data_IF_560353042614
#
_entry.id   IF_560353042614
#
_cell.length_a   1.000
_cell.length_b   1.000
_cell.length_c   1.000
_cell.angle_alpha   90.00
_cell.angle_beta   90.00
_cell.angle_gamma   90.00
#
_symmetry.space_group_name_H-M   'P 1'
#
loop_
_entity.id
_entity.type
_entity.pdbx_description
1 polymer ?
#
# COMPACT_ATOMS: atom_id res chain seq x y z
N UNK A 1 -37.73 -53.42 36.63
CA UNK A 1 -39.33 -53.52 36.46
C UNK A 1 -39.63 -51.95 36.74
N UNK A 2 -39.45 -51.01 35.63
CA UNK A 2 -39.92 -49.54 35.60
C UNK A 2 -39.38 -48.94 34.50
N UNK A 3 -39.68 -48.63 33.54
CA UNK A 3 -38.89 -47.80 32.28
C UNK A 3 -39.68 -46.17 32.75
N UNK A 4 -38.94 -45.13 32.58
CA UNK A 4 -39.41 -44.01 32.38
C UNK A 4 -39.23 -43.60 31.18
N UNK A 5 -40.51 -43.20 30.39
CA UNK A 5 -40.55 -42.48 29.02
C UNK A 5 -41.04 -40.98 29.09
N UNK A 6 -39.72 -39.92 28.63
CA UNK A 6 -39.93 -38.58 28.77
C UNK A 6 -40.58 -38.73 27.31
N UNK A 7 -41.59 -37.84 27.43
CA UNK A 7 -42.38 -37.15 26.08
C UNK A 7 -41.63 -35.95 26.06
N UNK A 8 -41.45 -35.49 25.02
CA UNK A 8 -40.97 -34.35 24.59
C UNK A 8 -42.07 -33.45 23.48
N UNK A 9 -42.79 -32.61 23.97
CA UNK A 9 -43.88 -31.70 23.47
C UNK A 9 -43.35 -30.89 22.25
N UNK A 10 -42.91 -31.04 20.96
CA UNK A 10 -42.50 -29.95 20.12
C UNK A 10 -43.66 -28.81 19.71
N UNK A 11 -43.78 -27.31 20.67
CA UNK A 11 -44.35 -26.21 19.71
C UNK A 11 -44.04 -25.53 18.61
N UNK A 12 -44.44 -25.79 17.68
CA UNK A 12 -44.07 -25.04 16.46
C UNK A 12 -44.93 -23.83 17.08
N UNK A 13 -43.76 -22.16 16.83
CA UNK A 13 -44.18 -21.13 17.41
C UNK A 13 -43.95 -20.49 15.78
N UNK A 14 -45.02 -20.22 15.05
CA UNK A 14 -45.94 -19.84 13.69
C UNK A 14 -45.77 -18.07 14.05
N UNK A 15 -44.65 -17.67 13.61
CA UNK A 15 -44.72 -15.72 13.80
C UNK A 15 -45.06 -15.64 12.63
N UNK A 16 -46.20 -14.57 12.23
CA UNK A 16 -46.82 -13.95 11.13
C UNK A 16 -46.03 -12.89 10.82
N UNK A 17 -45.39 -12.66 10.15
CA UNK A 17 -44.97 -10.93 9.51
C UNK A 17 -45.87 -10.23 8.56
N UNK A 18 -46.26 -9.04 9.47
CA UNK A 18 -46.88 -8.50 8.01
C UNK A 18 -46.57 -7.72 7.47
N UNK A 19 -46.47 -7.85 6.08
CA UNK A 19 -45.92 -7.02 4.79
C UNK A 19 -46.73 -6.03 4.50
N UNK A 20 -46.07 -4.61 5.17
CA UNK A 20 -46.24 -3.22 5.55
C UNK A 20 -46.20 -2.97 3.76
N UNK A 21 -47.31 -2.78 3.07
CA UNK A 21 -46.70 -2.19 1.36
C UNK A 21 -46.74 -0.42 1.54
N UNK A 22 -45.71 -0.44 1.08
CA UNK A 22 -45.34 1.44 1.71
C UNK A 22 -45.55 1.22 -0.05
N UNK A 23 -47.14 2.34 -0.44
CA UNK A 23 -46.90 2.77 -1.91
C UNK A 23 -46.49 4.82 -1.46
N UNK A 24 -45.31 4.46 -2.29
CA UNK A 24 -45.21 5.96 -2.99
C UNK A 24 -45.46 6.08 -4.24
N UNK A 25 -46.21 7.20 -4.15
CA UNK A 25 -46.24 7.45 -5.48
C UNK A 25 -45.77 9.01 -6.46
N UNK A 26 -44.90 8.43 -7.20
CA UNK A 26 -44.13 9.00 -8.10
C UNK A 26 -44.87 10.31 -8.51
N UNK A 27 -44.68 11.75 -8.05
CA UNK A 27 -45.29 12.54 -9.16
C UNK A 27 -44.28 12.95 -10.28
N UNK A 28 -45.13 12.73 -11.28
CA UNK A 28 -44.02 12.99 -12.88
C UNK A 28 -44.56 14.44 -13.05
N UNK A 29 -43.55 15.37 -12.90
CA UNK A 29 -43.98 16.60 -13.34
C UNK A 29 -43.40 16.89 -14.73
N UNK A 30 -44.14 17.05 -16.38
CA UNK A 30 -43.52 17.47 -17.73
C UNK A 30 -42.72 18.65 -17.65
N UNK A 31 -41.79 18.99 -17.74
CA UNK A 31 -40.96 20.04 -17.95
C UNK A 31 -40.54 19.82 -19.69
N UNK A 32 -41.27 20.69 -20.58
CA UNK A 32 -40.86 21.01 -22.11
C UNK A 32 -39.91 20.54 -22.36
N UNK A 33 -39.83 19.82 -23.64
CA UNK A 33 -38.60 20.13 -24.72
C UNK A 33 -38.82 21.55 -25.09
N UNK A 34 -37.47 21.82 -25.43
CA UNK A 34 -37.52 22.86 -26.56
C UNK A 34 -35.65 22.13 -27.14
N UNK A 35 -36.63 22.04 -28.66
CA UNK A 35 -35.62 21.99 -29.43
C UNK A 35 -35.26 23.34 -30.42
N UNK A 36 -33.75 23.56 -30.31
CA UNK A 36 -33.62 24.15 -31.61
C UNK A 36 -32.16 24.00 -31.90
N UNK A 37 -32.10 23.75 -32.99
CA UNK A 37 -30.62 23.45 -33.56
C UNK A 37 -29.89 24.60 -34.02
N UNK A 38 -28.95 24.46 -33.39
CA UNK A 38 -27.49 25.11 -34.54
C UNK A 38 -26.53 25.05 -34.36
N UNK A 39 -25.85 24.62 -35.86
CA UNK A 39 -25.18 24.31 -36.07
C UNK A 39 -23.63 25.03 -36.59
N UNK A 40 -22.86 24.94 -36.06
CA UNK A 40 -21.64 25.66 -35.91
C UNK A 40 -20.45 24.86 -36.10
N UNK A 41 -19.99 24.33 -37.31
CA UNK A 41 -18.86 23.59 -37.09
C UNK A 41 -17.49 25.12 -36.86
N UNK A 42 -16.91 24.39 -35.62
CA UNK A 42 -15.59 24.91 -35.41
C UNK A 42 -14.62 23.84 -35.20
N UNK A 43 -13.60 22.80 -36.09
CA UNK A 43 -13.12 22.12 -35.94
C UNK A 43 -11.54 22.43 -34.85
N UNK A 44 -11.93 22.67 -33.87
CA UNK A 44 -11.04 23.30 -33.08
C UNK A 44 -9.90 21.67 -32.91
N UNK A 45 -8.60 21.51 -33.82
CA UNK A 45 -7.57 20.59 -33.89
C UNK A 45 -7.11 20.70 -32.44
N UNK A 46 -7.55 19.59 -31.64
CA UNK A 46 -6.42 19.42 -30.82
C UNK A 46 -5.19 18.64 -31.21
N UNK A 47 -4.28 19.84 -30.49
CA UNK A 47 -2.90 19.58 -31.00
C UNK A 47 -2.27 18.70 -29.49
N UNK A 48 -2.61 17.29 -30.03
CA UNK A 48 -2.20 16.13 -29.49
C UNK A 48 -0.10 16.77 -29.43
N UNK A 49 0.06 17.01 -27.52
CA UNK A 49 1.45 16.86 -27.63
C UNK A 49 2.12 15.47 -27.46
N UNK A 50 2.98 14.87 -28.22
CA UNK A 50 3.58 14.34 -28.28
C UNK A 50 4.05 13.78 -26.93
N UNK A 51 3.87 12.41 -26.56
CA UNK A 51 4.18 11.94 -25.43
C UNK A 51 6.02 11.98 -25.23
N UNK A 52 6.32 12.67 -24.37
CA UNK A 52 7.67 12.57 -23.85
C UNK A 52 7.99 11.15 -23.69
N UNK A 53 8.33 10.86 -24.89
CA UNK A 53 9.51 9.25 -25.18
C UNK A 53 10.79 9.48 -23.82
N UNK A 54 10.54 8.50 -23.03
CA UNK A 54 11.71 8.68 -22.33
C UNK A 54 13.41 8.33 -23.70
N UNK A 55 13.92 9.23 -23.77
CA UNK A 55 15.32 8.83 -24.50
C UNK A 55 16.49 8.94 -23.06
N UNK A 56 16.08 7.06 -22.99
CA UNK A 56 17.33 6.64 -22.34
C UNK A 56 18.74 6.93 -23.08
N UNK A 57 19.60 7.79 -22.94
CA UNK A 57 21.06 8.14 -23.53
C UNK A 57 21.27 6.97 -23.80
N UNK A 58 21.35 6.72 -25.18
CA UNK A 58 22.45 5.94 -25.57
C UNK A 58 23.83 6.22 -25.66
N UNK A 59 24.66 6.34 -24.73
CA UNK A 59 25.85 6.85 -25.39
C UNK A 59 26.62 6.09 -26.09
N UNK A 60 26.13 6.91 -27.04
CA UNK A 60 27.66 5.97 -28.16
C UNK A 60 28.66 6.88 -28.34
N UNK A 61 29.99 6.72 -28.21
CA UNK A 61 30.63 7.68 -27.87
C UNK A 61 31.37 7.84 -29.66
N UNK A 62 30.96 9.05 -30.02
CA UNK A 62 31.36 9.61 -31.79
C UNK A 62 33.03 9.50 -31.00
N UNK A 63 33.84 8.53 -31.78
CA UNK A 63 35.28 8.79 -31.51
C UNK A 63 35.45 9.65 -33.05
N UNK A 64 35.14 10.97 -32.99
CA UNK A 64 36.32 11.93 -33.94
C UNK A 64 37.66 11.65 -33.68
N UNK A 65 38.10 11.21 -34.33
CA UNK A 65 39.95 11.63 -34.08
C UNK A 65 39.80 13.30 -34.58
N UNK A 66 40.19 14.06 -33.84
CA UNK A 66 40.48 15.51 -34.76
C UNK A 66 41.92 14.98 -34.57
N UNK A 67 42.90 15.23 -35.75
CA UNK A 67 43.86 15.26 -35.74
C UNK A 67 44.57 16.45 -34.96
N UNK A 68 46.14 16.75 -34.66
CA UNK A 68 46.43 17.44 -33.91
C UNK A 68 46.66 18.67 -34.04
N UNK A 69 46.55 19.43 -33.10
CA UNK A 69 47.22 20.72 -33.40
C UNK A 69 47.96 20.70 -32.21
N UNK A 70 48.96 21.13 -32.02
CA UNK A 70 50.29 21.34 -31.24
C UNK A 70 49.49 22.26 -29.80
N UNK A 71 49.58 21.25 -28.85
CA UNK A 71 49.62 22.00 -27.73
C UNK A 71 50.54 23.06 -27.34
N UNK A 72 49.96 24.28 -27.49
CA UNK A 72 50.65 25.52 -26.76
C UNK A 72 49.95 25.77 -25.15
N UNK A 73 51.00 24.77 -24.59
CA UNK A 73 50.73 24.89 -23.19
C UNK A 73 51.12 27.00 -22.47
N UNK A 74 49.99 26.98 -22.27
CA UNK A 74 49.58 28.59 -22.25
C UNK A 74 49.92 28.50 -20.40
N UNK A 75 51.30 28.91 -19.95
CA UNK A 75 51.96 28.86 -19.01
C UNK A 75 50.78 29.88 -17.97
N UNK A 76 49.48 29.17 -17.36
CA UNK A 76 48.98 29.65 -16.62
C UNK A 76 49.87 30.30 -15.55
N UNK A 77 50.15 31.34 -15.27
CA UNK A 77 50.96 31.91 -13.87
C UNK A 77 50.75 31.06 -12.83
N UNK A 78 51.38 30.33 -11.77
CA UNK A 78 51.30 29.87 -10.82
C UNK A 78 50.89 30.28 -9.99
N UNK A 79 50.14 32.12 -9.47
CA UNK A 79 49.45 32.54 -8.62
C UNK A 79 47.61 32.31 -9.20
N UNK A 80 47.84 32.17 -10.62
CA UNK A 80 46.59 32.03 -11.42
C UNK A 80 45.60 31.08 -10.68
N UNK A 81 46.63 29.93 -10.58
CA UNK A 81 46.34 28.44 -9.97
C UNK A 81 45.51 28.13 -8.77
N UNK A 82 47.08 28.83 -7.95
CA UNK A 82 46.42 28.91 -6.33
C UNK A 82 45.10 29.94 -6.15
N UNK A 83 45.07 31.07 -6.82
CA UNK A 83 43.84 31.29 -6.60
C UNK A 83 42.23 30.69 -7.05
N UNK A 84 42.40 30.11 -8.11
CA UNK A 84 41.54 28.87 -8.48
C UNK A 84 41.12 28.28 -7.31
N UNK A 85 42.35 27.30 -7.10
CA UNK A 85 42.27 26.81 -5.95
C UNK A 85 41.71 26.93 -4.28
N UNK A 86 41.82 28.29 -4.23
CA UNK A 86 41.74 28.95 -3.53
C UNK A 86 39.88 29.37 -3.23
N UNK A 87 39.70 29.45 -4.43
CA UNK A 87 38.72 29.69 -5.10
C UNK A 87 37.49 28.26 -4.84
N UNK A 88 37.77 27.20 -5.43
CA UNK A 88 37.55 25.74 -5.06
C UNK A 88 36.95 25.25 -3.77
N UNK A 89 38.34 26.03 -2.98
CA UNK A 89 38.47 25.70 -1.51
C UNK A 89 37.42 26.30 -0.87
N UNK A 90 37.09 27.79 -1.07
CA UNK A 90 36.29 28.90 -0.33
C UNK A 90 35.08 28.40 -0.87
N UNK A 91 34.49 27.78 -2.16
CA UNK A 91 32.96 27.43 -2.35
C UNK A 91 33.01 26.12 -2.01
N UNK A 92 33.97 25.66 -1.92
CA UNK A 92 33.80 23.92 -0.98
C UNK A 92 32.96 23.91 0.16
N UNK A 93 33.80 25.44 0.89
CA UNK A 93 33.49 25.60 2.61
C UNK A 93 32.64 26.55 2.62
N UNK A 94 32.10 27.04 1.28
CA UNK A 94 30.70 27.96 1.57
C UNK A 94 29.78 27.13 1.14
N UNK A 95 29.42 25.70 0.85
CA UNK A 95 28.72 25.39 0.19
C UNK A 95 28.30 24.61 2.14
N UNK A 96 27.16 24.38 2.80
CA UNK A 96 26.90 24.00 3.85
C UNK A 96 27.07 22.53 3.94
N UNK A 97 27.74 21.89 4.89
CA UNK A 97 27.86 20.50 4.56
C UNK A 97 26.42 19.83 4.57
N UNK A 98 26.96 19.10 3.86
CA UNK A 98 25.33 18.04 3.26
C UNK A 98 24.80 17.93 4.31
N UNK A 99 23.69 19.10 5.02
CA UNK A 99 22.55 18.15 5.88
C UNK A 99 22.24 16.94 6.60
N UNK A 100 22.93 16.58 7.36
CA UNK A 100 23.64 15.17 8.10
C UNK A 100 21.78 14.76 8.15
N UNK A 101 20.99 13.73 7.68
CA UNK A 101 20.25 13.55 7.83
C UNK A 101 19.83 12.87 9.51
N UNK A 102 18.98 13.41 10.06
CA UNK A 102 18.76 13.13 11.04
C UNK A 102 18.60 11.48 11.35
N UNK A 103 18.75 10.89 12.64
CA UNK A 103 19.28 9.15 12.58
C UNK A 103 17.49 8.89 12.47
N UNK A 104 17.86 7.70 11.56
CA UNK A 104 16.51 7.14 11.79
C UNK A 104 15.83 6.89 13.39
N UNK A 105 14.39 6.89 13.55
CA UNK A 105 13.95 6.22 14.92
C UNK A 105 14.12 4.75 14.85
N UNK A 106 14.60 4.25 16.06
CA UNK A 106 14.98 3.15 16.35
C UNK A 106 13.65 2.07 16.38
N UNK A 107 13.27 1.53 14.95
CA UNK A 107 12.21 0.27 15.42
C UNK A 107 13.01 -1.34 15.87
N UNK A 108 12.47 -1.99 16.32
CA UNK A 108 12.62 -3.08 16.98
C UNK A 108 12.86 -4.15 15.37
N UNK A 109 13.33 -4.95 14.86
CA UNK A 109 13.96 -5.41 14.08
C UNK A 109 13.39 -6.83 14.20
N UNK A 110 12.08 -6.70 14.09
CA UNK A 110 11.07 -7.92 14.00
C UNK A 110 9.99 -7.78 13.35
N UNK A 111 9.35 -8.86 12.66
CA UNK A 111 8.06 -8.59 11.73
C UNK A 111 6.93 -9.88 12.19
N UNK A 112 5.96 -9.87 11.80
CA UNK A 112 4.73 -10.95 11.84
C UNK A 112 3.89 -11.01 10.32
N UNK A 113 3.04 -12.31 10.55
CA UNK A 113 2.63 -12.30 9.23
C UNK A 113 1.40 -12.40 10.22
N UNK A 114 0.61 -11.35 9.77
CA UNK A 114 -1.04 -11.66 10.32
C UNK A 114 -2.23 -12.04 8.82
N UNK A 115 -3.37 -12.43 9.95
CA UNK A 115 -4.41 -12.89 9.12
C UNK A 115 -5.62 -12.08 9.26
N UNK A 116 -5.79 -10.82 8.97
CA UNK A 116 -7.00 -10.18 9.17
C UNK A 116 -7.90 -10.47 7.90
N UNK A 117 -9.55 -10.88 8.36
CA UNK A 117 -10.15 -11.43 7.42
C UNK A 117 -9.87 -12.82 6.89
N UNK A 118 -9.44 -12.46 5.68
CA UNK A 118 -9.07 -13.85 4.61
C UNK A 118 -7.68 -13.15 4.00
N UNK A 119 -6.97 -12.50 4.22
CA UNK A 119 -5.74 -11.74 3.89
C UNK A 119 -4.69 -11.99 4.81
N UNK A 120 -3.75 -11.95 4.27
CA UNK A 120 -2.53 -12.12 5.01
C UNK A 120 -1.78 -10.81 4.92
N UNK A 121 -1.18 -10.53 6.28
CA UNK A 121 -0.17 -8.84 5.82
C UNK A 121 1.03 -9.50 6.81
N UNK A 122 1.93 -8.63 5.92
CA UNK A 122 3.44 -8.57 6.77
C UNK A 122 3.32 -7.13 7.49
N UNK A 123 3.40 -7.73 9.01
CA UNK A 123 3.46 -5.92 9.92
C UNK A 123 4.64 -5.92 10.49
N UNK A 124 5.12 -4.78 10.54
CA UNK A 124 6.08 -3.98 11.09
C UNK A 124 5.66 -3.41 12.11
N UNK A 125 6.18 -3.44 13.40
CA UNK A 125 5.99 -2.23 15.12
C UNK A 125 6.36 -0.93 14.19
N UNK A 126 5.37 0.13 14.13
CA UNK A 126 5.49 1.43 14.09
C UNK A 126 4.75 1.63 12.44
N UNK A 127 4.31 0.72 11.91
CA UNK A 127 3.83 0.92 10.13
C UNK A 127 2.39 0.84 10.26
N UNK A 128 1.84 1.89 9.47
CA UNK A 128 0.37 1.29 9.32
C UNK A 128 -0.09 0.49 7.90
N UNK A 129 -1.18 0.34 8.39
CA UNK A 129 -2.16 -0.74 7.00
C UNK A 129 -3.13 -0.66 7.05
N UNK A 130 -3.58 -0.74 5.63
CA UNK A 130 -5.11 -1.00 5.00
C UNK A 130 -5.68 -2.04 4.82
N UNK A 131 -7.02 -2.28 5.99
CA UNK A 131 -7.37 -3.52 6.29
C UNK A 131 -9.02 -3.46 5.48
N UNK A 132 -9.05 -4.50 5.50
CA UNK A 132 -11.02 -4.72 4.96
C UNK A 132 -11.39 -4.16 6.40
N UNK A 133 -12.64 -3.47 6.29
CA UNK A 133 -13.68 -2.78 7.29
C UNK A 133 -13.66 -3.59 8.70
N UNK A 134 -13.13 -3.47 9.41
CA UNK A 134 -13.77 -3.98 11.32
C UNK A 134 -14.79 -3.24 11.68
N UNK A 135 -15.88 -3.60 11.42
CA UNK A 135 -17.58 -3.38 11.94
C UNK A 135 -17.36 -2.72 13.27
N UNK A 136 -16.75 -3.12 14.38
CA UNK A 136 -16.96 -2.84 16.07
C UNK A 136 -15.96 -2.16 16.41
N UNK A 137 -14.88 -1.69 15.61
CA UNK A 137 -13.98 -0.86 16.19
C UNK A 137 -14.00 0.92 15.54
N UNK A 138 -13.68 1.09 16.82
CA UNK A 138 -13.81 2.98 16.70
C UNK A 138 -12.40 3.35 16.17
N UNK A 139 -12.09 5.09 15.74
CA UNK A 139 -11.39 5.47 16.01
C UNK A 139 -10.21 5.52 17.10
N UNK A 140 -8.77 5.27 17.01
CA UNK A 140 -7.84 5.00 18.27
C UNK A 140 -8.86 4.04 19.54
N UNK A 141 -8.97 3.07 18.94
CA UNK A 141 -9.42 2.02 19.29
C UNK A 141 -7.70 0.73 19.53
N UNK A 142 -7.96 0.26 20.70
CA UNK A 142 -6.56 -0.53 20.86
C UNK A 142 -7.58 -2.07 20.71
N UNK A 143 -7.02 -2.53 18.98
CA UNK A 143 -7.30 -4.19 18.86
C UNK A 143 -6.03 -5.00 19.68
N UNK A 144 -6.53 -6.05 19.52
CA UNK A 144 -5.27 -7.44 19.27
C UNK A 144 -5.96 -8.55 18.36
N UNK A 145 -4.45 -8.69 17.11
CA UNK A 145 -4.50 -9.25 16.23
C UNK A 145 -4.11 -11.11 16.98
N UNK A 146 -5.06 -11.72 17.43
CA UNK A 146 -4.52 -13.02 17.75
C UNK A 146 -3.87 -13.85 16.64
N UNK A 147 -4.54 -14.18 15.37
CA UNK A 147 -4.33 -15.25 14.42
C UNK A 147 -2.46 -14.46 13.51
N UNK A 148 -1.67 -14.72 14.36
CA UNK A 148 -0.50 -14.47 13.95
C UNK A 148 0.22 -15.53 13.63
N UNK A 149 1.18 -16.23 11.98
CA UNK A 149 1.30 -17.57 11.43
C UNK A 149 2.37 -17.41 11.21
N UNK A 150 3.17 -16.21 11.57
CA UNK A 150 4.57 -16.22 11.26
C UNK A 150 5.24 -15.32 12.05
N UNK A 151 5.72 -15.21 12.77
CA UNK A 151 7.15 -14.12 13.56
C UNK A 151 8.15 -14.61 13.15
N UNK A 152 9.08 -13.11 12.68
CA UNK A 152 10.18 -13.48 12.19
C UNK A 152 11.32 -12.28 13.17
N UNK A 153 12.23 -12.57 13.55
CA UNK A 153 13.47 -11.31 14.29
C UNK A 153 14.86 -11.61 13.46
N UNK A 154 16.04 -11.42 13.82
CA UNK A 154 17.30 -11.02 12.62
C UNK A 154 17.36 -12.24 13.17
N UNK A 155 17.59 -13.00 14.20
CA UNK A 155 18.06 -14.25 14.46
C UNK A 155 17.32 -15.82 14.34
N UNK A 156 16.23 -15.45 14.40
CA UNK A 156 14.90 -16.23 14.69
C UNK A 156 13.72 -16.20 13.93
N UNK A 157 13.19 -17.36 13.39
CA UNK A 157 11.95 -17.28 12.53
C UNK A 157 10.90 -19.02 13.49
N UNK A 158 10.16 -17.87 14.25
CA UNK A 158 8.96 -18.79 14.94
C UNK A 158 7.84 -19.07 13.45
N UNK A 159 8.23 -20.23 13.26
CA UNK A 159 6.86 -20.85 11.93
C UNK A 159 5.64 -21.43 12.77
N UNK A 160 4.49 -21.41 12.45
CA UNK A 160 3.65 -21.11 13.37
C UNK A 160 2.69 -22.84 12.74
N UNK A 161 2.43 -23.76 13.10
CA UNK A 161 1.19 -24.93 12.76
C UNK A 161 -0.15 -25.35 13.33
N UNK A 162 -1.01 -24.11 12.67
CA UNK A 162 -1.20 -23.48 11.72
C UNK A 162 -0.75 -21.90 11.79
N UNK A 163 -0.85 -21.72 13.57
CA UNK A 163 -0.30 -20.23 13.96
C UNK A 163 0.49 -20.47 14.91
N UNK A 164 1.49 -19.36 15.45
CA UNK A 164 1.77 -19.31 16.47
C UNK A 164 1.22 -19.18 17.79
N UNK A 165 1.64 -20.23 18.40
CA UNK A 165 0.74 -19.95 19.94
C UNK A 165 1.30 -19.05 21.08
N UNK A 166 0.49 -18.62 21.44
CA UNK A 166 0.39 -16.85 22.37
C UNK A 166 1.13 -15.78 21.65
N UNK A 167 1.49 -16.08 20.85
CA UNK A 167 2.08 -14.88 19.57
C UNK A 167 0.56 -14.05 19.49
N UNK A 168 0.86 -12.21 19.93
CA UNK A 168 -0.19 -11.62 19.52
C UNK A 168 0.67 -10.29 19.00
N UNK A 169 -0.36 -9.38 18.12
CA UNK A 169 0.18 -8.00 17.96
C UNK A 169 -0.78 -7.28 17.91
N UNK A 170 -0.25 -6.03 18.35
CA UNK A 170 -0.90 -4.94 19.26
C UNK A 170 -1.03 -3.85 18.44
N UNK A 171 -2.43 -3.58 17.91
CA UNK A 171 -2.89 -2.06 17.06
C UNK A 171 -3.79 -1.08 17.27
N UNK A 172 -3.70 -0.23 16.83
CA UNK A 172 -4.20 1.18 17.26
C UNK A 172 -5.13 0.94 15.83
N UNK A 173 -6.44 1.32 15.81
CA UNK A 173 -6.92 1.51 14.48
C UNK A 173 -7.22 3.11 14.42
N UNK A 174 -6.26 3.88 13.66
CA UNK A 174 -5.87 5.11 13.14
C UNK A 174 -7.47 5.96 12.91
N UNK A 175 -7.85 5.36 12.10
CA UNK A 175 -9.21 5.97 10.86
C UNK A 175 -9.81 5.18 10.11
N UNK A 176 -11.35 5.08 9.61
CA UNK A 176 -12.11 4.19 9.19
C UNK A 176 -12.21 4.69 8.07
N UNK A 177 -11.59 4.69 6.77
CA UNK A 177 -11.96 5.39 4.97
C UNK A 177 -12.82 4.91 4.11
N UNK A 178 -12.78 5.83 3.53
CA UNK A 178 -13.36 4.79 2.19
C UNK A 178 -12.31 5.04 0.92
N UNK A 179 -12.08 3.66 0.53
CA UNK A 179 -11.12 4.03 -0.49
C UNK A 179 -11.25 4.60 -2.00
N UNK A 180 -10.10 4.61 -2.83
CA UNK A 180 -10.51 5.34 -3.78
C UNK A 180 -11.51 4.68 -4.66
N UNK A 181 -12.33 5.61 -5.52
CA UNK A 181 -13.13 5.35 -6.40
C UNK A 181 -12.62 4.37 -7.55
N UNK A 182 -13.49 3.30 -7.17
CA UNK A 182 -13.30 2.53 -8.16
C UNK A 182 -14.34 2.70 -9.13
N UNK A 183 -14.10 2.81 -10.38
CA UNK A 183 -15.16 3.29 -11.76
C UNK A 183 -15.60 1.62 -12.14
N UNK A 184 -16.73 1.00 -12.04
CA UNK A 184 -17.08 -0.29 -12.83
C UNK A 184 -18.15 0.43 -13.81
N UNK A 185 -17.21 0.33 -14.97
CA UNK A 185 -18.02 0.78 -16.47
C UNK A 185 -18.03 -1.05 -16.92
N UNK A 186 -19.48 -0.85 -17.05
CA UNK A 186 -20.19 -2.17 -17.65
C UNK A 186 -20.30 -1.65 -19.52
N UNK A 187 -20.09 -2.20 -20.08
CA UNK A 187 -20.16 -1.60 -21.62
C UNK A 187 -20.77 -3.27 -23.19
N UNK A 188 -21.24 -2.89 -23.30
CA UNK A 188 -21.78 -4.33 -24.98
C UNK A 188 -21.71 -3.31 -26.22
N UNK A 189 -20.81 -3.70 -26.74
CA UNK A 189 -21.00 -3.23 -28.14
C UNK A 189 -22.07 -3.43 -28.84
N UNK A 190 -22.78 -2.22 -29.54
CA UNK A 190 -23.97 -2.05 -30.40
C UNK A 190 -25.34 -2.60 -29.69
N UNK A 191 -25.11 -3.02 -28.38
CA UNK A 191 -26.42 -2.88 -27.65
C UNK A 191 -26.95 -2.27 -27.46
N UNK A 192 -26.45 -0.44 -27.38
CA UNK A 192 -26.79 1.10 -26.52
C UNK A 192 -26.38 0.41 -24.80
N UNK A 193 -25.65 0.21 -24.72
CA UNK A 193 -25.72 -0.99 -23.16
C UNK A 193 -24.35 -0.27 -22.13
N UNK A 194 -24.54 0.73 -21.94
CA UNK A 194 -23.24 1.39 -20.82
C UNK A 194 -23.72 1.62 -19.33
N UNK A 195 -23.28 1.18 -18.53
CA UNK A 195 -23.31 1.62 -17.33
C UNK A 195 -21.72 1.95 -16.28
N UNK A 196 -21.98 3.05 -16.09
CA UNK A 196 -21.14 3.51 -14.97
C UNK A 196 -21.35 3.95 -13.56
N UNK A 197 -20.80 2.93 -12.62
CA UNK A 197 -21.49 2.89 -11.56
C UNK A 197 -19.84 3.02 -10.84
N UNK A 198 -20.02 4.03 -9.83
CA UNK A 198 -18.68 4.30 -8.69
C UNK A 198 -19.13 3.31 -7.82
N UNK A 199 -17.74 2.49 -7.26
CA UNK A 199 -17.40 1.73 -6.16
C UNK A 199 -16.49 2.52 -5.43
N UNK A 200 -16.86 2.37 -3.82
CA UNK A 200 -15.59 2.81 -2.16
C UNK A 200 -15.76 1.79 -1.67
N UNK A 201 -14.57 1.45 -1.68
CA UNK A 201 -14.35 0.39 0.12
C UNK A 201 -14.35 1.02 0.81
N UNK A 202 -14.90 0.87 2.36
CA UNK A 202 -15.02 1.14 3.20
C UNK A 202 -13.68 -0.02 3.70
N UNK A 203 -12.85 0.84 4.07
CA UNK A 203 -11.20 0.48 4.55
C UNK A 203 -11.41 0.88 6.17
N UNK A 204 -10.02 0.01 7.10
CA UNK A 204 -9.85 0.75 8.64
C UNK A 204 -8.38 0.53 8.40
N UNK A 205 -7.85 2.00 8.36
CA UNK A 205 -6.32 1.92 8.64
C UNK A 205 -5.96 1.80 10.33
N UNK A 206 -4.96 0.54 10.39
CA UNK A 206 -4.22 0.29 11.23
C UNK A 206 -2.79 0.54 11.93
N UNK A 207 -2.73 1.22 12.94
CA UNK A 207 -1.20 1.15 12.92
C UNK A 207 -0.60 -0.03 14.17
N UNK A 208 0.60 -0.75 13.97
CA UNK A 208 0.96 -1.62 14.46
C UNK A 208 1.90 -1.01 15.74
N UNK A 209 1.48 -1.54 17.13
CA UNK A 209 2.10 -0.52 17.77
C UNK A 209 3.48 -2.02 18.55
N UNK A 210 2.84 -3.36 18.25
CA UNK A 210 4.25 -4.09 18.89
C UNK A 210 3.64 -5.55 18.75
N UNK A 211 4.50 -6.25 18.66
CA UNK A 211 4.41 -8.07 18.57
C UNK A 211 4.81 -8.97 19.82
N UNK A 212 4.31 -9.53 20.60
CA UNK A 212 4.34 -10.09 21.89
C UNK A 212 4.35 -11.42 22.01
N UNK A 213 4.54 -12.08 23.25
CA UNK A 213 4.30 -13.49 23.37
C UNK A 213 4.60 -14.73 22.37
N UNK A 214 5.94 -14.43 21.80
CA UNK A 214 6.18 -15.38 20.72
C UNK A 214 7.45 -16.16 21.09
N UNK A 215 8.13 -15.50 22.25
CA UNK A 215 8.97 -16.11 23.20
C UNK A 215 9.23 -18.16 23.56
N UNK A 216 7.77 -18.50 24.02
CA UNK A 216 7.80 -19.52 23.83
C UNK A 216 7.79 -20.99 22.77
N UNK A 217 7.60 -20.41 21.73
CA UNK A 217 7.63 -20.92 20.99
C UNK A 217 8.67 -21.45 20.24
N UNK A 218 9.12 -22.68 19.78
CA UNK A 218 10.40 -23.10 18.87
C UNK A 218 10.49 -22.40 17.99
N UNK A 219 11.39 -21.45 17.84
CA UNK A 219 12.12 -20.78 16.59
C UNK A 219 13.16 -21.70 15.76
N UNK A 220 13.10 -21.41 14.57
CA UNK A 220 13.89 -21.98 13.77
C UNK A 220 15.63 -21.09 13.57
N UNK A 221 16.61 -21.74 13.18
CA UNK A 221 17.48 -21.15 12.97
C UNK A 221 18.55 -21.86 11.22
N UNK A 222 18.34 -20.55 10.99
CA UNK A 222 19.42 -21.28 9.97
C UNK A 222 20.82 -21.45 10.08
N UNK A 223 21.47 -22.13 11.02
CA UNK A 223 23.00 -22.39 11.41
C UNK A 223 23.27 -23.25 9.97
N UNK A 224 24.62 -22.93 9.65
CA UNK A 224 24.97 -23.53 8.78
C UNK A 224 26.32 -24.54 9.13
N UNK A 225 26.04 -25.64 9.10
CA UNK A 225 26.65 -26.98 9.22
C UNK A 225 27.72 -26.90 8.50
N UNK A 226 28.85 -26.29 8.92
CA UNK A 226 29.85 -26.36 8.22
C UNK A 226 30.99 -28.39 8.53
N UNK A 227 30.15 -28.67 7.82
CA UNK A 227 30.87 -30.05 7.14
C UNK A 227 31.62 -29.75 7.16
N UNK A 228 32.84 -30.13 8.42
CA UNK A 228 33.92 -31.06 8.48
C UNK A 228 34.24 -32.44 7.49
N UNK A 229 34.89 -32.33 6.51
CA UNK A 229 35.29 -33.27 6.03
C UNK A 229 36.13 -33.98 6.43
N UNK A 230 36.06 -35.28 7.32
CA UNK A 230 36.93 -35.89 8.04
C UNK A 230 36.72 -36.99 7.35
N UNK A 231 37.73 -37.57 6.20
CA UNK A 231 38.36 -38.87 5.83
C UNK A 231 39.45 -38.19 4.40
#
# INVERSE_FOLDING_TARGET
MASTTLSISSSTFFTTTKLTHNQNPLFISPSKLNFTNSISSSLQRLNLSPLKTSQNPNFSPKFVVKAAETEAFVRENPADVIEKMKRFLEEAEAAEPPKERAPRPKVEEIFAVVMIGSRQYIVFPGRWINTQRLKDAKANDKIVLNKVLLVGTKDKTYVGKPIVTNAVVHAVVEEQLLDDKVVVFKYKPKKNYRRNIGHRQPITRIKITGITGYEDFPGATLESETVQAEV
#
